data_IF_060340946644
#
_entry.id   IF_060340946644
#
_cell.length_a   1.000
_cell.length_b   1.000
_cell.length_c   1.000
_cell.angle_alpha   90.00
_cell.angle_beta   90.00
_cell.angle_gamma   90.00
#
_symmetry.space_group_name_H-M   'P 1'
#
loop_
_entity.id
_entity.type
_entity.pdbx_description
1 polymer ?
#
# COMPACT_ATOMS: atom_id res chain seq x y z
N UNK A 1 -11.38 -17.44 -4.34
CA UNK A 1 -10.50 -16.53 -3.49
C UNK A 1 -10.94 -15.03 -3.24
N UNK A 2 -11.88 -14.67 -1.89
CA UNK A 2 -11.60 -13.83 -1.88
C UNK A 2 -10.41 -12.54 -1.57
N UNK A 3 -11.07 -10.88 -2.06
CA UNK A 3 -9.62 -10.18 -2.34
C UNK A 3 -8.42 -10.10 -1.69
N UNK A 4 -9.07 -9.94 -0.32
CA UNK A 4 -8.08 -9.70 0.73
C UNK A 4 -7.57 -10.75 0.90
N UNK A 5 -7.55 -12.12 0.89
CA UNK A 5 -6.93 -13.27 0.87
C UNK A 5 -5.61 -13.15 -0.46
N UNK A 6 -6.38 -12.37 -1.53
CA UNK A 6 -5.26 -12.21 -2.53
C UNK A 6 -4.09 -11.06 -2.61
N UNK A 7 -4.93 -10.38 -2.32
CA UNK A 7 -3.82 -9.17 -1.77
C UNK A 7 -2.87 -9.68 -1.05
N UNK A 8 -3.39 -9.95 0.58
CA UNK A 8 -2.40 -10.48 1.17
C UNK A 8 -1.74 -11.51 0.77
N UNK A 9 -1.86 -12.60 0.10
CA UNK A 9 -0.71 -13.63 -0.89
C UNK A 9 -0.02 -12.98 -1.62
N UNK A 10 -0.28 -11.82 -2.49
CA UNK A 10 0.63 -10.86 -3.10
C UNK A 10 1.39 -10.02 -2.52
N UNK A 11 0.92 -9.66 -1.28
CA UNK A 11 2.10 -9.14 0.50
C UNK A 11 3.05 -10.09 0.28
N UNK A 12 3.03 -10.95 0.66
CA UNK A 12 3.96 -12.11 1.26
C UNK A 12 4.75 -12.23 0.18
N UNK A 13 4.08 -12.47 -1.38
CA UNK A 13 5.19 -13.19 -2.11
C UNK A 13 6.09 -11.85 -2.83
N UNK A 14 5.12 -10.90 -3.04
CA UNK A 14 6.11 -9.68 -3.23
C UNK A 14 7.44 -9.44 -2.03
N UNK A 15 7.12 -9.35 -0.67
CA UNK A 15 8.07 -9.34 0.39
C UNK A 15 9.09 -9.93 0.07
N UNK A 16 8.74 -11.46 0.44
CA UNK A 16 9.87 -12.56 0.38
C UNK A 16 10.47 -12.29 -1.11
N UNK A 17 9.84 -12.38 -2.03
CA UNK A 17 10.73 -12.10 -3.25
C UNK A 17 11.73 -10.71 -3.13
N UNK A 18 11.58 -9.95 -2.98
CA UNK A 18 12.41 -8.55 -2.57
C UNK A 18 13.61 -8.96 -1.52
N UNK A 19 13.61 -9.55 -0.31
CA UNK A 19 13.88 -10.12 0.48
C UNK A 19 15.19 -11.11 0.29
N UNK A 20 14.83 -11.73 -0.50
CA UNK A 20 15.69 -13.07 -0.47
C UNK A 20 16.45 -12.64 -2.23
N UNK A 21 15.99 -12.14 -3.27
CA UNK A 21 16.52 -11.85 -4.66
C UNK A 21 17.08 -10.56 -4.94
N UNK A 22 16.50 -9.54 -4.13
CA UNK A 22 16.79 -7.79 -4.39
C UNK A 22 17.34 -7.70 -3.65
N UNK A 23 17.32 -7.48 -2.05
CA UNK A 23 17.94 -7.14 -0.89
C UNK A 23 19.43 -7.57 -0.52
N UNK A 24 20.07 -6.18 -0.58
CA UNK A 24 21.60 -6.51 -0.75
C UNK A 24 21.87 -5.89 0.72
N UNK A 25 23.02 -6.67 0.81
CA UNK A 25 23.98 -6.47 2.42
C UNK A 25 24.73 -4.94 2.60
N UNK A 26 24.17 -4.22 3.63
CA UNK A 26 24.87 -2.69 3.38
C UNK A 26 24.06 -1.85 1.72
N UNK A 27 23.18 -1.88 2.03
CA UNK A 27 22.39 -1.20 0.54
C UNK A 27 22.80 0.78 0.46
N UNK A 28 22.80 1.39 1.59
CA UNK A 28 22.68 2.26 1.72
C UNK A 28 24.48 2.82 0.80
N UNK A 29 24.02 3.93 -0.51
CA UNK A 29 25.16 4.05 -0.80
C UNK A 29 25.57 3.17 -2.32
N UNK A 30 25.13 2.24 -2.47
CA UNK A 30 24.83 1.11 -3.34
C UNK A 30 24.27 1.93 -4.69
N UNK A 31 24.88 1.96 -5.64
CA UNK A 31 24.04 1.58 -7.02
C UNK A 31 23.64 0.69 -7.41
N UNK A 32 24.38 -0.18 -6.86
CA UNK A 32 23.71 -2.11 -7.06
C UNK A 32 22.34 -1.76 -6.60
N UNK A 33 22.33 -1.64 -5.05
CA UNK A 33 20.82 -1.43 -4.17
C UNK A 33 19.94 -0.86 -5.04
N UNK A 34 20.25 0.43 -5.45
CA UNK A 34 19.12 0.93 -6.54
C UNK A 34 18.24 0.36 -7.77
N UNK A 35 19.55 -0.19 -8.34
CA UNK A 35 19.35 -0.62 -9.72
C UNK A 35 18.27 -2.57 -9.14
N UNK A 36 18.54 -3.10 -8.23
CA UNK A 36 17.98 -4.17 -7.73
C UNK A 36 16.59 -3.86 -7.09
N UNK A 37 16.18 -2.56 -7.09
CA UNK A 37 15.17 -2.15 -5.97
C UNK A 37 14.04 -1.72 -7.64
N UNK A 38 14.84 -0.85 -8.38
CA UNK A 38 13.92 -0.88 -9.43
C UNK A 38 13.41 -2.13 -10.82
N UNK A 39 14.47 -2.70 -10.25
CA UNK A 39 14.01 -4.40 -11.67
C UNK A 39 13.35 -5.13 -10.40
N UNK A 40 12.80 -4.71 -9.00
CA UNK A 40 12.05 -5.59 -7.99
C UNK A 40 10.59 -5.10 -8.25
N UNK A 41 10.76 -3.28 -8.84
CA UNK A 41 9.92 -2.73 -8.93
C UNK A 41 8.76 -3.12 -10.12
N UNK A 42 9.50 -3.53 -11.25
CA UNK A 42 9.32 -3.97 -12.48
C UNK A 42 8.49 -5.92 -12.52
N UNK A 43 9.20 -6.54 -11.70
CA UNK A 43 8.78 -7.45 -11.31
C UNK A 43 7.47 -7.80 -10.19
N UNK A 44 7.46 -6.75 -10.10
CA UNK A 44 6.31 -6.10 -8.52
C UNK A 44 5.31 -5.94 -9.33
N UNK A 45 5.06 -5.15 -10.32
CA UNK A 45 3.96 -4.86 -11.08
C UNK A 45 3.03 -5.92 -12.18
N UNK A 46 4.09 -7.15 -12.56
CA UNK A 46 3.42 -8.14 -13.49
C UNK A 46 2.63 -9.21 -12.14
N UNK A 47 3.58 -9.13 -11.09
CA UNK A 47 3.31 -9.94 -9.85
C UNK A 47 1.63 -9.21 -9.47
N UNK A 48 1.77 -8.27 -8.99
CA UNK A 48 0.51 -7.66 -8.51
C UNK A 48 -0.65 -8.37 -9.61
N UNK A 49 -0.55 -7.64 -10.89
CA UNK A 49 -1.33 -7.97 -12.30
C UNK A 49 -1.71 -9.36 -12.03
N UNK A 50 -0.62 -10.63 -11.93
CA UNK A 50 -0.38 -11.85 -12.00
C UNK A 50 -1.64 -12.60 -11.16
N UNK A 51 -1.32 -12.22 -10.04
CA UNK A 51 -1.61 -12.94 -8.41
C UNK A 51 -3.41 -12.17 -8.31
N UNK A 52 -3.28 -11.15 -8.62
CA UNK A 52 -4.59 -10.04 -7.77
C UNK A 52 -5.28 -9.73 -9.29
N UNK A 53 -5.47 -8.87 -10.08
CA UNK A 53 -6.21 -7.64 -11.25
C UNK A 53 -6.57 -9.09 -12.20
N UNK A 54 -5.85 -10.32 -12.77
CA UNK A 54 -6.28 -10.72 -13.70
C UNK A 54 -7.12 -11.67 -13.15
N UNK A 55 -6.53 -12.28 -11.86
CA UNK A 55 -7.86 -13.57 -11.07
C UNK A 55 -9.13 -13.14 -10.28
N UNK A 56 -9.05 -11.39 -10.14
CA UNK A 56 -10.35 -10.84 -9.48
C UNK A 56 -11.04 -10.21 -10.73
N UNK A 57 -10.57 -10.34 -12.19
CA UNK A 57 -11.14 -9.37 -13.31
C UNK A 57 -11.84 -8.31 -13.19
N UNK A 58 -10.13 -7.96 -12.28
CA UNK A 58 -10.13 -5.82 -12.32
C UNK A 58 -9.30 -5.49 -12.92
N UNK A 59 -10.10 -4.30 -13.66
CA UNK A 59 -9.20 -3.16 -14.61
C UNK A 59 -7.55 -3.76 -14.37
N UNK A 60 -6.71 -3.50 -15.43
CA UNK A 60 -5.43 -3.35 -15.06
C UNK A 60 -5.05 -1.85 -14.64
N UNK A 61 -4.43 -1.81 -13.56
CA UNK A 61 -3.63 -0.48 -12.79
C UNK A 61 -2.09 -1.10 -12.55
N UNK A 62 -1.83 -0.16 -12.73
CA UNK A 62 -0.38 -0.43 -12.56
C UNK A 62 0.26 0.10 -10.70
N UNK A 63 0.80 -1.36 -10.03
CA UNK A 63 0.77 -1.13 -8.68
C UNK A 63 1.54 0.08 -7.86
N UNK A 64 1.01 0.64 -7.11
CA UNK A 64 1.73 1.76 -6.72
C UNK A 64 0.23 3.52 -7.17
N UNK A 65 -0.12 3.07 -8.18
CA UNK A 65 -1.40 3.71 -8.71
C UNK A 65 -2.24 3.33 -7.69
N UNK A 66 -3.59 4.33 -7.90
CA UNK A 66 -4.94 4.08 -7.32
C UNK A 66 -5.66 3.47 -7.79
N UNK A 67 -6.06 1.95 -7.11
CA UNK A 67 -6.81 1.30 -8.13
C UNK A 67 -8.10 1.81 -8.28
N UNK A 68 -8.79 2.19 -8.69
CA UNK A 68 -10.15 2.81 -8.67
C UNK A 68 -11.59 1.32 -8.62
N UNK A 69 -11.36 0.35 -8.11
CA UNK A 69 -12.20 -0.74 -8.06
C UNK A 69 -11.78 -1.29 -6.64
N UNK A 70 -10.94 -1.05 -6.27
CA UNK A 70 -10.41 -1.67 -4.52
C UNK A 70 -10.43 -0.61 -3.47
N UNK A 71 -11.10 -0.87 -2.62
CA UNK A 71 -11.23 0.05 -1.42
C UNK A 71 -10.90 -0.37 -0.22
N UNK A 72 -10.31 0.27 0.85
CA UNK A 72 -9.43 -0.52 1.87
C UNK A 72 -10.35 -0.12 3.20
N UNK A 73 -11.17 -1.11 3.85
CA UNK A 73 -12.23 -1.04 4.77
C UNK A 73 -11.51 -1.09 6.01
N UNK A 74 -11.61 -0.90 7.33
CA UNK A 74 -11.61 -1.18 8.45
C UNK A 74 -12.17 -2.74 8.62
N UNK A 75 -11.59 -3.39 9.45
CA UNK A 75 -11.95 -4.99 9.45
C UNK A 75 -12.93 -4.90 10.85
N UNK A 76 -12.08 -4.53 12.31
CA UNK A 76 -12.81 -4.14 13.35
C UNK A 76 -13.13 -2.61 13.65
N UNK A 77 -14.06 -2.25 14.55
CA UNK A 77 -13.67 -1.20 15.59
C UNK A 77 -14.09 0.71 14.96
N UNK A 78 -14.73 1.15 15.42
CA UNK A 78 -14.91 2.59 15.05
C UNK A 78 -14.17 3.20 13.68
N UNK A 79 -12.86 2.83 14.68
CA UNK A 79 -11.47 4.09 14.75
C UNK A 79 -9.99 2.86 13.64
N UNK A 80 -9.44 3.66 13.27
CA UNK A 80 -8.02 2.77 13.15
C UNK A 80 -6.92 3.65 13.57
N UNK A 81 -5.85 3.34 13.89
CA UNK A 81 -4.35 4.58 13.75
C UNK A 81 -4.23 4.55 12.27
N UNK A 82 -3.98 6.31 11.98
CA UNK A 82 -3.45 6.73 10.37
C UNK A 82 -2.87 7.54 10.46
N UNK A 83 -1.26 7.15 9.64
CA UNK A 83 -0.51 8.44 9.66
C UNK A 83 -0.67 9.09 8.04
N UNK A 84 -1.09 10.44 8.11
CA UNK A 84 -1.59 11.07 6.68
C UNK A 84 0.00 11.71 6.70
N UNK A 85 -0.12 11.87 5.02
CA UNK A 85 0.94 13.00 4.46
C UNK A 85 0.81 14.29 4.59
N UNK A 86 1.60 15.20 5.13
CA UNK A 86 1.54 16.44 5.54
C UNK A 86 1.10 17.05 4.30
N UNK A 87 1.60 16.82 3.25
CA UNK A 87 1.04 17.27 2.21
C UNK A 87 0.98 16.28 0.86
N UNK A 88 0.62 16.49 -0.43
CA UNK A 88 0.21 15.16 -1.32
C UNK A 88 1.83 15.38 -2.12
N UNK A 89 2.08 13.61 -1.43
CA UNK A 89 3.69 13.20 -1.42
C UNK A 89 4.99 13.66 -1.02
N UNK A 90 4.71 14.72 0.08
CA UNK A 90 6.04 15.53 0.70
C UNK A 90 6.87 13.92 1.26
N UNK A 91 6.79 12.87 1.34
CA UNK A 91 7.45 12.17 2.40
C UNK A 91 7.40 11.89 4.38
N UNK A 92 6.73 13.26 3.90
CA UNK A 92 6.47 13.18 6.17
C UNK A 92 5.10 12.90 5.86
N UNK A 93 4.94 11.76 6.72
CA UNK A 93 3.55 11.28 7.48
C UNK A 93 3.49 11.88 8.60
N UNK A 94 3.64 12.99 8.94
CA UNK A 94 3.28 13.62 10.31
C UNK A 94 1.76 14.61 10.44
N UNK A 95 1.14 14.88 9.84
CA UNK A 95 -0.64 15.45 9.43
C UNK A 95 -0.60 14.80 11.11
N UNK A 96 -1.62 16.29 11.71
CA UNK A 96 -2.38 16.13 13.18
C UNK A 96 -3.37 14.75 12.98
N UNK A 97 -4.01 14.52 12.11
CA UNK A 97 -4.65 13.87 12.70
C UNK A 97 -4.04 12.49 12.48
N UNK A 98 -4.63 11.62 13.64
CA UNK A 98 -3.96 10.17 14.38
C UNK A 98 -4.65 8.79 13.97
N UNK A 99 -6.22 9.15 13.68
CA UNK A 99 -6.92 7.92 13.74
C UNK A 99 -7.99 8.55 12.39
N UNK A 100 -8.25 7.26 11.87
CA UNK A 100 -9.39 7.82 10.81
C UNK A 100 -11.04 7.03 11.14
N UNK A 101 -11.55 6.87 11.00
CA UNK A 101 -13.36 6.55 11.27
C UNK A 101 -13.65 5.92 10.24
N UNK A 102 -14.86 4.78 10.43
CA UNK A 102 -15.09 4.50 9.13
C UNK A 102 -16.17 4.84 8.82
N UNK A 103 -16.44 6.40 8.32
CA UNK A 103 -16.88 7.03 7.57
C UNK A 103 -15.99 7.40 6.19
N UNK A 104 -14.94 7.61 6.53
CA UNK A 104 -13.79 7.68 5.69
C UNK A 104 -13.67 6.44 4.38
N UNK A 105 -13.75 6.80 3.27
CA UNK A 105 -13.58 6.05 1.85
C UNK A 105 -12.52 5.93 1.53
N UNK A 106 -11.61 5.18 1.98
CA UNK A 106 -10.26 4.84 1.16
C UNK A 106 -10.18 3.86 0.03
N UNK A 107 -9.24 4.48 -1.06
CA UNK A 107 -8.89 3.74 -2.16
C UNK A 107 -7.54 3.22 -2.21
N UNK A 108 -7.03 1.91 -2.16
CA UNK A 108 -5.92 1.12 -2.13
C UNK A 108 -4.90 1.71 -3.43
N UNK A 109 -3.58 1.94 -3.21
CA UNK A 109 -2.31 1.80 -4.15
C UNK A 109 -1.27 1.03 -3.85
N UNK A 110 -0.54 0.77 -2.70
CA UNK A 110 0.19 0.12 -2.58
C UNK A 110 0.93 -0.26 -1.50
N UNK A 111 1.03 -1.83 -0.62
CA UNK A 111 2.18 -1.48 0.23
C UNK A 111 3.09 -0.87 0.50
N UNK A 112 3.73 -0.70 1.84
CA UNK A 112 4.70 0.41 2.15
C UNK A 112 5.67 0.39 2.85
N UNK A 113 6.85 0.33 2.76
CA UNK A 113 8.15 0.39 3.73
C UNK A 113 8.66 1.40 3.46
N UNK A 114 9.05 2.44 5.05
CA UNK A 114 9.91 3.30 5.39
C UNK A 114 10.99 3.88 4.45
N UNK A 115 11.79 2.66 4.74
CA UNK A 115 13.33 2.17 3.42
C UNK A 115 13.30 1.15 2.35
N UNK A 116 12.87 1.68 1.13
CA UNK A 116 12.74 1.03 0.35
C UNK A 116 14.32 -0.32 -0.02
N UNK A 117 15.14 0.15 0.30
CA UNK A 117 16.35 -0.72 0.21
C UNK A 117 16.50 -1.53 1.56
N UNK A 118 16.14 -1.00 2.42
CA UNK A 118 15.58 -2.21 3.76
C UNK A 118 15.20 -3.52 3.80
N UNK A 119 14.93 -4.19 5.17
CA UNK A 119 14.14 -5.66 4.70
C UNK A 119 12.77 -5.51 5.29
N UNK A 120 12.05 -5.55 3.98
CA UNK A 120 10.45 -5.21 3.99
C UNK A 120 9.94 -5.78 4.45
N UNK A 121 8.98 -5.66 5.37
CA UNK A 121 7.38 -5.92 6.18
C UNK A 121 6.60 -6.20 5.38
N UNK A 122 6.35 -4.94 4.44
CA UNK A 122 4.92 -4.92 4.44
C UNK A 122 3.83 -4.52 5.52
N UNK A 123 4.42 -3.98 6.54
CA UNK A 123 3.09 -3.74 7.42
C UNK A 123 2.38 -2.15 6.96
N UNK A 124 2.12 -1.45 6.58
CA UNK A 124 1.43 -0.64 5.98
C UNK A 124 1.47 -0.93 4.31
N UNK A 125 -0.36 -0.24 4.64
CA UNK A 125 -0.78 -0.05 3.21
C UNK A 125 -1.21 1.14 2.72
N UNK A 126 -0.45 1.90 1.64
CA UNK A 126 -0.82 3.14 1.31
C UNK A 126 -2.18 3.38 0.72
N UNK A 127 -3.01 4.29 0.98
CA UNK A 127 -4.35 4.34 0.24
C UNK A 127 -4.49 5.81 0.07
N UNK A 128 -5.29 5.97 -0.65
CA UNK A 128 -5.91 7.25 -1.17
C UNK A 128 -7.08 8.00 -0.28
N UNK A 129 -7.35 9.02 0.25
CA UNK A 129 -8.38 9.18 1.22
C UNK A 129 -9.11 9.70 -0.17
N UNK A 130 -10.41 9.04 -0.34
CA UNK A 130 -11.61 9.61 -1.67
C UNK A 130 -11.85 10.61 -1.13
N UNK A 131 -13.26 10.25 -0.07
CA UNK A 131 -14.15 11.02 0.74
C UNK A 131 -13.87 10.81 1.76
N UNK A 132 -14.10 11.71 2.83
CA UNK A 132 -14.38 11.54 4.63
C UNK A 132 -14.62 12.94 4.96
N UNK A 133 -16.40 12.45 5.18
CA UNK A 133 -17.26 13.65 5.78
C UNK A 133 -16.94 14.44 6.90
N UNK A 134 -16.44 13.88 7.80
CA UNK A 134 -16.11 14.04 8.86
C UNK A 134 -14.80 15.08 8.97
N UNK A 135 -14.15 14.61 7.79
CA UNK A 135 -12.35 15.56 7.70
C UNK A 135 -12.55 16.04 6.24
N UNK A 136 -13.13 16.74 5.56
CA UNK A 136 -13.38 16.81 4.28
C UNK A 136 -11.98 17.67 2.87
N UNK A 137 -10.98 18.52 4.49
CA UNK A 137 -10.35 18.61 3.41
C UNK A 137 -9.18 17.48 3.68
N UNK A 138 -9.25 16.40 3.94
CA UNK A 138 -8.34 15.65 3.59
C UNK A 138 -8.40 14.27 2.18
N UNK A 139 -9.52 15.20 1.81
CA UNK A 139 -10.15 13.95 0.38
C UNK A 139 -8.63 14.34 -0.45
N UNK A 140 -8.13 13.39 -1.36
CA UNK A 140 -7.11 13.53 -2.11
C UNK A 140 -5.98 13.01 -0.91
N UNK A 141 -5.57 13.15 -0.02
CA UNK A 141 -4.63 13.02 0.27
C UNK A 141 -4.17 11.50 0.56
N UNK A 142 -2.83 11.19 0.48
CA UNK A 142 -2.07 9.92 1.16
C UNK A 142 -1.98 9.59 2.85
N UNK A 143 -2.76 8.27 2.66
CA UNK A 143 -2.47 7.65 3.70
C UNK A 143 -1.38 5.86 4.10
N UNK A 144 -1.15 6.13 5.95
CA UNK A 144 -0.62 4.98 5.67
C UNK A 144 -1.41 4.22 6.97
N UNK A 145 -1.95 3.06 6.60
CA UNK A 145 -2.88 2.42 7.63
C UNK A 145 -2.07 1.00 7.67
N UNK A 146 -1.74 0.74 9.28
CA UNK A 146 -1.11 -1.01 9.10
C UNK A 146 -2.14 -2.02 8.45
N UNK A 147 -1.87 -2.83 8.20
CA UNK A 147 -2.69 -4.07 7.36
C UNK A 147 -3.51 -5.25 8.07
N UNK A 148 -3.17 -5.19 9.34
CA UNK A 148 -3.78 -5.78 10.38
C UNK A 148 -5.38 -5.08 11.09
N UNK A 149 -5.18 -3.76 10.41
CA UNK A 149 -6.25 -3.24 10.74
C UNK A 149 -7.44 -3.00 9.49
N UNK A 150 -7.05 -3.55 8.26
CA UNK A 150 -7.93 -3.04 7.48
C UNK A 150 -8.31 -4.93 6.38
N UNK A 151 -9.12 -4.48 5.39
CA UNK A 151 -9.73 -5.45 4.31
C UNK A 151 -9.51 -5.20 3.40
N UNK A 152 -9.66 -5.51 1.89
CA UNK A 152 -10.00 -5.26 1.06
C UNK A 152 -11.59 -5.68 0.17
N UNK A 153 -11.81 -4.70 -0.53
CA UNK A 153 -13.00 -4.72 -1.35
C UNK A 153 -13.14 -4.38 -2.21
N UNK A 154 -14.03 -5.22 -3.46
CA UNK A 154 -14.09 -4.87 -4.76
C UNK A 154 -15.42 -3.85 -4.51
N UNK A 155 -15.58 -2.41 -5.67
CA UNK A 155 -16.36 -1.97 -5.76
C UNK A 155 -16.74 -1.79 -7.41
#
# INVERSE_FOLDING_TARGET
MELTARINQFRVASRELFNQYFRVEGPWGSEEAWALEERHAEVEYLLFEKLVLEPAGLPYVRYGELNPRVRVELIDGQFAPIMLNRDVDSGYWDHPVKEVLRDASLGFMCFFDFDSLGYRDHRYVRVQVLEWPSQPDLAGKHALLETQYVRYVEV
#
